data_IF_881307444887
#
_entry.id   IF_881307444887
#
_cell.length_a   1.000
_cell.length_b   1.000
_cell.length_c   1.000
_cell.angle_alpha   90.00
_cell.angle_beta   90.00
_cell.angle_gamma   90.00
#
_symmetry.space_group_name_H-M   'P 1'
#
loop_
_entity.id
_entity.type
_entity.pdbx_description
1 polymer ?
#
# COMPACT_ATOMS: atom_id res chain seq x y z
N UNK A 1 -21.07 -11.23 4.25
CA UNK A 1 -22.32 -10.90 4.88
C UNK A 1 -22.64 -9.73 3.51
N UNK A 2 -24.19 -10.05 3.14
CA UNK A 2 -24.92 -9.47 2.00
C UNK A 2 -25.46 -8.07 2.76
N UNK A 3 -24.07 -7.14 2.11
CA UNK A 3 -24.96 -5.66 2.44
C UNK A 3 -25.78 -4.62 1.59
N UNK A 4 -26.86 -4.91 2.69
CA UNK A 4 -27.80 -3.77 1.26
C UNK A 4 -27.00 -2.81 0.65
N UNK A 5 -27.06 -1.84 -0.66
CA UNK A 5 -26.72 -0.73 -0.87
C UNK A 5 -27.35 0.35 -0.26
N UNK A 6 -28.49 0.31 0.02
CA UNK A 6 -29.52 1.10 0.79
C UNK A 6 -28.78 1.94 2.27
N UNK A 7 -27.70 0.48 2.84
CA UNK A 7 -27.31 0.63 3.92
C UNK A 7 -26.41 2.34 4.22
N UNK A 8 -26.37 3.12 5.00
CA UNK A 8 -25.88 4.38 5.36
C UNK A 8 -24.29 4.08 4.99
N UNK A 9 -24.24 2.77 5.66
CA UNK A 9 -22.45 2.54 5.95
C UNK A 9 -21.91 1.74 4.91
N UNK A 10 -22.86 1.75 3.58
CA UNK A 10 -22.60 0.83 3.06
C UNK A 10 -21.05 0.55 2.02
N UNK A 11 -20.59 1.91 2.24
CA UNK A 11 -18.93 1.58 1.39
C UNK A 11 -18.19 1.41 2.37
N UNK A 12 -18.21 1.85 3.77
CA UNK A 12 -17.55 1.48 4.93
C UNK A 12 -17.25 0.19 5.33
N UNK A 13 -18.23 -0.43 5.40
CA UNK A 13 -18.42 -1.87 5.53
C UNK A 13 -18.41 -2.54 4.46
N UNK A 14 -18.58 -2.59 3.09
CA UNK A 14 -17.55 -3.30 2.09
C UNK A 14 -15.99 -3.10 1.94
N UNK A 15 -15.69 -1.82 2.46
CA UNK A 15 -14.04 -1.96 2.27
C UNK A 15 -13.34 -3.00 3.93
N UNK A 16 -14.45 -2.99 4.64
CA UNK A 16 -13.88 -3.46 5.74
C UNK A 16 -14.10 -5.26 6.02
N UNK A 17 -15.16 -5.57 4.57
CA UNK A 17 -15.02 -7.05 4.18
C UNK A 17 -14.36 -7.21 3.43
N UNK A 18 -13.36 -6.32 2.10
CA UNK A 18 -12.48 -6.67 1.63
C UNK A 18 -10.99 -6.78 2.33
N UNK A 19 -10.64 -6.11 3.16
CA UNK A 19 -9.86 -6.41 4.40
C UNK A 19 -9.96 -7.58 5.19
N UNK A 20 -10.90 -7.91 5.45
CA UNK A 20 -11.48 -9.20 6.21
C UNK A 20 -10.50 -10.17 5.48
N UNK A 21 -11.90 -10.42 4.03
CA UNK A 21 -11.30 -11.38 2.85
C UNK A 21 -9.64 -11.67 2.90
N UNK A 22 -8.98 -10.10 2.82
CA UNK A 22 -7.58 -9.95 2.31
C UNK A 22 -6.68 -10.64 3.50
N UNK A 23 -7.08 -10.70 4.83
CA UNK A 23 -6.99 -11.20 5.62
C UNK A 23 -7.09 -13.20 5.53
N UNK A 24 -8.09 -13.62 5.07
CA UNK A 24 -8.33 -14.85 5.30
C UNK A 24 -7.66 -15.84 3.89
N UNK A 25 -7.42 -14.77 3.04
CA UNK A 25 -6.61 -14.73 1.90
C UNK A 25 -5.01 -14.83 2.15
N UNK A 26 -4.40 -14.15 2.91
CA UNK A 26 -2.99 -14.18 3.83
C UNK A 26 -2.13 -13.29 3.00
N UNK A 27 -3.07 -11.90 2.90
CA UNK A 27 -2.47 -10.70 2.29
C UNK A 27 -2.27 -10.19 3.36
N UNK A 28 -3.57 -9.44 4.42
CA UNK A 28 -3.07 -8.58 5.31
C UNK A 28 -3.17 -9.53 6.54
N UNK A 29 -2.43 -8.96 7.12
CA UNK A 29 -1.59 -9.23 8.81
C UNK A 29 -2.56 -8.73 9.60
N UNK A 30 -2.85 -9.68 10.99
CA UNK A 30 -3.70 -9.17 12.18
C UNK A 30 -3.55 -8.09 12.49
N UNK A 31 -2.41 -7.00 12.62
CA UNK A 31 -2.24 -5.54 12.68
C UNK A 31 -2.60 -5.16 12.04
N UNK A 32 -2.83 -5.23 10.45
CA UNK A 32 -3.61 -4.67 9.53
C UNK A 32 -4.79 -4.28 9.87
N UNK A 33 -5.55 -5.77 10.36
CA UNK A 33 -6.91 -5.45 10.82
C UNK A 33 -7.49 -4.34 11.92
N UNK A 34 -6.15 -4.15 12.49
CA UNK A 34 -6.06 -3.05 13.78
C UNK A 34 -6.23 -1.80 13.17
N UNK A 35 -5.08 -1.57 12.67
CA UNK A 35 -4.62 -0.36 11.76
C UNK A 35 -6.06 0.27 11.16
N UNK A 36 -6.62 -0.48 9.99
CA UNK A 36 -7.76 -0.35 8.89
C UNK A 36 -9.22 0.01 9.86
N UNK A 37 -9.27 -0.19 11.50
CA UNK A 37 -10.36 -0.04 12.69
C UNK A 37 -9.88 1.08 12.65
N UNK A 38 -8.80 1.13 13.36
CA UNK A 38 -8.60 2.86 13.75
C UNK A 38 -8.36 3.99 12.33
N UNK A 39 -8.22 3.59 11.27
CA UNK A 39 -8.67 4.46 10.51
C UNK A 39 -9.60 4.83 10.08
N UNK A 40 -10.40 3.56 10.01
CA UNK A 40 -11.82 4.00 9.85
C UNK A 40 -12.57 4.51 11.33
N UNK A 41 -12.30 4.97 12.54
CA UNK A 41 -12.77 5.47 13.07
C UNK A 41 -12.46 7.40 12.84
N UNK A 42 -11.26 7.21 12.21
CA UNK A 42 -11.23 8.53 11.75
C UNK A 42 -12.46 8.74 11.22
N UNK A 43 -12.90 8.29 10.22
CA UNK A 43 -13.96 8.71 9.56
C UNK A 43 -14.81 9.25 9.99
N UNK A 44 -15.45 8.46 10.92
CA UNK A 44 -16.44 9.55 11.97
C UNK A 44 -16.18 10.56 12.32
N UNK A 45 -15.07 11.45 12.71
CA UNK A 45 -14.60 12.09 13.30
C UNK A 45 -14.37 13.55 12.51
N UNK A 46 -13.91 13.11 11.00
CA UNK A 46 -13.02 14.25 9.92
C UNK A 46 -14.98 13.92 8.70
N UNK A 47 -15.49 12.86 8.54
CA UNK A 47 -16.32 12.67 7.50
C UNK A 47 -15.67 11.75 6.54
N UNK A 48 -16.19 10.92 6.01
CA UNK A 48 -15.66 9.90 4.86
C UNK A 48 -16.02 10.74 3.30
N UNK A 49 -15.46 12.01 3.63
CA UNK A 49 -15.08 13.18 2.16
C UNK A 49 -13.75 13.40 2.47
N UNK A 50 -13.28 13.45 0.46
CA UNK A 50 -11.80 14.08 0.64
C UNK A 50 -11.48 15.64 0.94
N UNK A 51 -11.22 16.31 1.72
CA UNK A 51 -11.45 17.35 2.19
C UNK A 51 -10.50 18.66 1.11
N UNK A 52 -10.33 19.83 1.13
CA UNK A 52 -9.72 20.50 -0.02
C UNK A 52 -8.39 20.23 0.08
N UNK A 53 -7.82 20.51 1.44
CA UNK A 53 -6.70 20.30 2.11
C UNK A 53 -5.54 18.71 1.31
N UNK A 54 -6.72 18.11 1.37
CA UNK A 54 -5.96 16.52 1.16
C UNK A 54 -6.00 16.37 -0.32
N UNK A 55 -7.48 16.89 -0.56
CA UNK A 55 -7.17 17.32 -2.47
C UNK A 55 -5.77 18.18 -3.38
N UNK A 56 -5.51 18.79 -2.33
CA UNK A 56 -4.31 19.79 -2.91
C UNK A 56 -3.48 19.00 -2.56
N UNK A 57 -3.36 17.70 -1.48
CA UNK A 57 -2.21 16.71 -1.29
C UNK A 57 -1.92 16.27 -2.16
N UNK A 58 -3.27 15.64 -2.57
CA UNK A 58 -2.91 14.41 -3.72
C UNK A 58 -2.66 15.01 -5.24
N UNK A 59 -2.55 16.16 -5.12
CA UNK A 59 -2.30 16.72 -6.67
C UNK A 59 -0.56 17.14 -6.41
N UNK A 60 -0.05 17.52 -5.17
CA UNK A 60 0.70 17.72 -5.01
C UNK A 60 1.51 16.51 -5.39
N UNK A 61 1.17 15.33 -4.81
CA UNK A 61 1.84 14.14 -4.70
C UNK A 61 2.21 13.40 -5.83
N UNK A 62 0.76 13.81 -7.06
CA UNK A 62 0.75 13.51 -8.25
C UNK A 62 1.92 14.34 -8.91
N UNK A 63 2.63 15.20 -9.01
CA UNK A 63 3.55 16.26 -9.49
C UNK A 63 4.82 15.66 -9.31
N UNK A 64 5.04 15.17 -8.18
CA UNK A 64 5.82 14.87 -7.48
C UNK A 64 6.76 13.17 -7.95
N UNK A 65 4.97 12.40 -8.25
CA UNK A 65 5.57 10.94 -9.00
C UNK A 65 5.86 11.40 -10.69
N UNK A 66 5.28 12.40 -11.06
CA UNK A 66 4.99 12.52 -12.52
C UNK A 66 6.37 12.96 -13.01
N UNK A 67 7.04 13.70 -11.68
CA UNK A 67 8.47 14.48 -12.36
C UNK A 67 9.77 13.76 -11.59
N UNK A 68 9.32 12.44 -10.93
CA UNK A 68 10.44 11.43 -10.47
C UNK A 68 11.27 11.00 -11.72
N UNK A 69 12.45 10.86 -11.34
CA UNK A 69 13.02 9.87 -12.05
C UNK A 69 13.51 8.31 -11.76
N UNK A 70 12.92 7.99 -10.61
CA UNK A 70 12.65 6.44 -9.83
C UNK A 70 11.78 6.52 -9.01
N UNK A 71 10.74 6.80 -9.64
CA UNK A 71 9.51 6.93 -8.78
C UNK A 71 9.18 5.59 -8.15
N UNK A 72 8.76 4.80 -6.93
CA UNK A 72 8.12 3.59 -6.28
C UNK A 72 6.66 3.64 -5.66
N UNK A 73 6.26 2.81 -5.58
CA UNK A 73 4.62 3.01 -5.02
C UNK A 73 5.03 1.21 -4.21
N UNK A 74 5.48 2.02 -2.85
CA UNK A 74 5.28 0.79 -1.57
C UNK A 74 4.23 0.14 -1.44
N UNK A 75 4.34 -1.38 -1.65
CA UNK A 75 2.88 -1.81 -0.81
C UNK A 75 2.80 -2.77 0.22
N UNK A 76 1.75 -2.37 1.12
CA UNK A 76 2.04 -3.17 2.00
C UNK A 76 0.50 -4.51 1.73
N UNK A 77 0.47 -4.89 3.04
CA UNK A 77 -0.94 -6.11 2.58
C UNK A 77 -2.41 -5.50 2.44
N UNK A 78 -2.72 -4.28 3.32
CA UNK A 78 -3.82 -3.21 3.44
C UNK A 78 -3.97 -3.11 2.12
N UNK A 79 -3.27 -2.34 1.10
CA UNK A 79 -3.06 -1.60 0.43
C UNK A 79 -2.87 -3.04 -0.83
N UNK A 80 -2.27 -4.24 -1.45
CA UNK A 80 -2.40 -5.22 -1.89
C UNK A 80 -4.58 -5.99 -2.23
N UNK A 81 -4.55 -5.93 -0.37
CA UNK A 81 -6.13 -6.33 -0.71
C UNK A 81 -7.18 -5.37 -1.14
N UNK A 82 -6.79 -4.10 -0.99
CA UNK A 82 -7.94 -2.97 -1.32
C UNK A 82 -8.14 -2.33 -2.84
N UNK A 83 -6.78 -2.11 -2.95
CA UNK A 83 -6.49 -1.67 -4.61
C UNK A 83 -5.36 -1.83 -5.46
N UNK A 84 -4.95 -3.75 -5.49
CA UNK A 84 -3.96 -3.67 -5.95
C UNK A 84 -4.40 -3.05 -7.51
N UNK A 85 -5.34 -3.01 -9.00
CA UNK A 85 -5.43 -2.60 -9.93
C UNK A 85 -4.68 -1.01 -9.61
N UNK A 86 -5.52 -0.51 -8.92
CA UNK A 86 -5.42 1.10 -8.80
C UNK A 86 -3.75 1.13 -7.99
N UNK A 87 -2.91 0.40 -8.14
CA UNK A 87 -1.33 0.84 -7.62
C UNK A 87 -1.14 0.18 -9.43
N UNK A 88 -1.07 -0.56 -10.00
CA UNK A 88 -0.85 -1.18 -10.91
C UNK A 88 -1.14 0.10 -12.23
N UNK A 89 -2.40 0.44 -12.17
CA UNK A 89 -2.76 1.63 -13.20
C UNK A 89 -1.65 3.02 -12.72
N UNK A 90 -1.39 3.20 -11.70
CA UNK A 90 -0.88 4.38 -10.88
C UNK A 90 0.72 4.52 -11.30
N UNK A 91 1.10 3.16 -11.06
CA UNK A 91 2.68 2.41 -11.48
C UNK A 91 2.64 2.92 -12.92
N UNK A 92 1.35 2.59 -13.91
CA UNK A 92 1.95 2.87 -15.42
C UNK A 92 1.99 4.32 -15.70
N UNK A 93 0.76 4.68 -15.40
CA UNK A 93 0.77 6.39 -15.06
C UNK A 93 2.06 7.31 -14.86
N UNK A 94 2.55 6.60 -13.92
CA UNK A 94 4.10 7.86 -13.50
C UNK A 94 5.05 7.03 -13.46
N UNK A 95 5.20 5.99 -14.35
CA UNK A 95 6.39 4.72 -14.52
C UNK A 95 6.78 4.56 -13.27
N UNK A 96 6.10 4.46 -12.38
CA UNK A 96 6.57 3.84 -11.50
C UNK A 96 6.70 2.84 -11.09
N UNK A 97 7.84 2.41 -10.28
CA UNK A 97 8.23 0.89 -9.92
C UNK A 97 7.05 0.26 -8.63
N UNK A 98 6.91 -1.26 -8.62
CA UNK A 98 6.02 -1.55 -7.38
C UNK A 98 6.99 -2.71 -6.61
N UNK A 99 7.21 -1.90 -5.00
CA UNK A 99 7.91 -3.00 -4.09
C UNK A 99 6.86 -3.46 -2.74
N UNK A 100 7.16 -4.45 -2.91
CA UNK A 100 6.49 -5.29 -1.73
C UNK A 100 7.46 -5.09 -0.17
N UNK A 101 6.48 -3.85 0.29
CA UNK A 101 7.71 -3.41 1.64
C UNK A 101 6.30 -3.60 3.07
N UNK A 102 7.30 -4.54 3.87
CA UNK A 102 6.17 -5.00 5.28
C UNK A 102 6.72 -5.17 6.30
N UNK A 103 6.48 -4.43 7.47
CA UNK A 103 6.59 -4.53 8.68
C UNK A 103 6.76 -5.84 9.54
N UNK A 104 5.51 -6.60 9.51
CA UNK A 104 5.45 -7.67 9.88
C UNK A 104 5.79 -8.81 8.77
N UNK A 105 6.88 -9.25 8.91
CA UNK A 105 7.94 -9.79 7.91
C UNK A 105 7.21 -11.24 7.71
N UNK A 106 6.55 -11.94 6.57
CA UNK A 106 6.31 -12.83 6.01
C UNK A 106 6.67 -13.22 4.79
N UNK A 107 7.58 -14.37 4.38
CA UNK A 107 7.99 -14.28 2.81
C UNK A 107 6.69 -15.44 2.40
N UNK A 108 5.65 -15.87 2.89
CA UNK A 108 4.95 -16.57 2.41
C UNK A 108 3.29 -15.55 2.18
N UNK A 109 3.03 -13.86 2.73
CA UNK A 109 2.66 -13.24 2.49
C UNK A 109 2.91 -12.28 1.47
N UNK A 110 4.47 -12.19 1.54
CA UNK A 110 5.59 -11.23 0.72
C UNK A 110 4.26 -11.99 -0.90
N UNK A 111 4.94 -13.24 -0.95
CA UNK A 111 4.61 -14.19 -1.98
C UNK A 111 3.25 -14.26 -2.94
N UNK A 112 2.50 -13.88 -1.69
CA UNK A 112 0.84 -13.81 -1.88
C UNK A 112 0.34 -12.35 -2.73
N UNK A 113 1.12 -11.28 -1.63
CA UNK A 113 1.50 -10.25 -2.62
C UNK A 113 1.66 -9.27 -4.13
N UNK A 114 2.53 -10.11 -3.79
CA UNK A 114 3.64 -10.46 -5.16
C UNK A 114 2.35 -10.96 -6.51
N UNK A 115 1.98 -12.08 -6.17
CA UNK A 115 0.66 -13.05 -6.91
C UNK A 115 -0.58 -12.00 -7.18
N UNK A 116 -1.09 -11.34 -6.39
CA UNK A 116 -2.20 -10.44 -6.24
C UNK A 116 -1.62 -9.46 -7.26
N UNK A 117 -0.59 -8.46 -7.04
CA UNK A 117 -0.06 -7.73 -8.00
C UNK A 117 0.06 -7.77 -9.07
N UNK A 118 0.52 -8.90 -9.73
CA UNK A 118 0.98 -9.93 -11.03
C UNK A 118 -0.72 -9.98 -11.24
N UNK A 119 -1.32 -10.97 -10.60
CA UNK A 119 -2.94 -10.43 -11.41
C UNK A 119 -3.62 -9.42 -11.61
N UNK A 120 -2.96 -8.60 -11.02
CA UNK A 120 -3.95 -6.98 -11.16
C UNK A 120 -3.54 -6.45 -12.67
N UNK A 121 -2.20 -7.05 -13.20
CA UNK A 121 -1.43 -6.55 -14.21
C UNK A 121 0.19 -5.95 -13.98
N UNK A 122 0.27 -5.89 -12.87
CA UNK A 122 1.79 -5.69 -12.63
C UNK A 122 2.56 -6.51 -13.56
N UNK A 123 3.56 -6.18 -14.02
CA UNK A 123 4.50 -6.67 -14.83
C UNK A 123 5.60 -7.38 -14.20
N UNK A 124 6.03 -6.66 -13.11
CA UNK A 124 7.51 -6.67 -12.32
C UNK A 124 6.84 -6.34 -10.69
N UNK A 125 7.67 -6.98 -9.94
CA UNK A 125 7.12 -6.58 -8.41
C UNK A 125 8.50 -6.82 -7.84
N UNK A 126 8.91 -5.80 -7.19
CA UNK A 126 10.14 -5.54 -6.06
C UNK A 126 9.85 -6.22 -4.97
N UNK A 127 11.24 -6.21 -4.29
CA UNK A 127 11.40 -6.75 -2.62
C UNK A 127 10.71 -7.92 -2.29
N UNK A 128 10.60 -9.09 -3.33
CA UNK A 128 10.75 -10.53 -2.92
C UNK A 128 11.67 -11.22 -3.64
N UNK A 129 12.95 -10.47 -4.40
CA UNK A 129 14.31 -11.77 -4.18
C UNK A 129 15.16 -11.02 -3.24
N UNK A 130 15.55 -11.97 -2.23
CA UNK A 130 16.91 -11.76 -1.12
C UNK A 130 18.26 -11.33 -1.88
N UNK A 131 18.47 -11.70 -3.28
CA UNK A 131 19.13 -11.30 -4.11
C UNK A 131 19.73 -10.34 -3.94
N UNK A 132 18.62 -9.27 -4.20
CA UNK A 132 18.45 -7.55 -4.45
C UNK A 132 18.18 -6.96 -3.31
N UNK A 133 18.24 -7.43 -1.97
CA UNK A 133 17.95 -6.54 -0.58
C UNK A 133 19.25 -5.81 -0.46
N UNK A 134 18.45 -4.79 0.14
CA UNK A 134 19.81 -3.48 1.12
C UNK A 134 19.51 -2.89 2.22
N UNK A 135 20.25 -2.87 2.79
CA UNK A 135 19.25 -2.34 4.19
C UNK A 135 19.77 -0.92 4.21
N UNK A 136 19.02 0.27 4.63
CA UNK A 136 18.57 1.67 4.85
C UNK A 136 18.68 1.95 6.09
N UNK A 137 20.02 2.84 6.40
CA UNK A 137 20.62 3.10 7.65
C UNK A 137 20.88 1.97 8.36
N UNK A 138 20.94 2.48 9.83
CA UNK A 138 21.24 1.94 10.72
C UNK A 138 19.72 1.11 11.83
N UNK A 139 18.63 1.64 11.32
CA UNK A 139 17.73 0.76 12.43
C UNK A 139 17.35 -0.32 11.80
N UNK A 140 16.97 -1.10 13.22
CA UNK A 140 16.58 -2.78 12.70
C UNK A 140 15.63 -3.34 13.02
N UNK A 141 15.09 -2.50 11.56
CA UNK A 141 13.52 -3.09 10.96
C UNK A 141 13.12 -3.66 9.97
N UNK A 142 12.23 -4.71 9.53
CA UNK A 142 12.29 -5.32 8.38
C UNK A 142 11.89 -4.61 7.21
N UNK A 143 11.54 -3.32 7.70
CA UNK A 143 11.28 -2.45 6.72
C UNK A 143 12.23 -1.83 5.69
N UNK A 144 13.55 -1.27 6.50
CA UNK A 144 14.60 -1.38 6.05
C UNK A 144 15.02 -1.55 5.06
N UNK A 145 14.86 -3.42 4.63
CA UNK A 145 15.12 -4.00 3.95
C UNK A 145 14.43 -3.95 2.85
N UNK A 146 14.75 -3.70 1.32
CA UNK A 146 14.31 -2.98 0.52
C UNK A 146 15.03 -4.01 -0.86
N UNK A 147 14.73 -3.41 -1.94
CA UNK A 147 15.19 -3.85 -2.78
C UNK A 147 15.95 -2.64 -3.85
N UNK A 148 17.36 -3.51 -3.87
CA UNK A 148 18.44 -2.11 -4.40
C UNK A 148 17.78 -1.26 -5.77
N UNK A 149 17.05 -1.97 -6.62
CA UNK A 149 16.52 -1.01 -8.00
C UNK A 149 15.33 -0.48 -7.50
N UNK A 150 14.36 -0.53 -6.50
CA UNK A 150 13.46 0.12 -5.59
C UNK A 150 13.51 1.13 -4.81
N UNK A 151 13.02 1.09 -3.92
CA UNK A 151 13.17 1.99 -2.77
C UNK A 151 14.32 2.22 -2.38
N UNK A 152 15.72 1.59 -2.77
CA UNK A 152 16.69 1.84 -2.42
C UNK A 152 17.50 2.77 -3.47
N UNK A 153 17.01 2.88 -4.47
CA UNK A 153 17.18 3.94 -5.41
C UNK A 153 16.57 4.65 -6.05
N UNK A 154 15.31 4.85 -5.15
CA UNK A 154 14.11 5.79 -5.22
C UNK A 154 14.13 7.06 -5.03
N UNK A 155 14.15 8.41 -5.69
CA UNK A 155 14.22 9.56 -5.61
C UNK A 155 12.88 10.19 -5.00
N UNK A 156 11.43 9.06 -5.20
CA UNK A 156 10.27 9.74 -4.47
C UNK A 156 9.50 8.25 -4.68
N UNK A 157 9.18 7.77 -3.28
CA UNK A 157 8.15 7.08 -2.60
C UNK A 157 6.95 7.42 -2.32
N UNK A 158 5.50 6.67 -2.52
CA UNK A 158 4.31 6.78 -2.30
C UNK A 158 4.46 5.80 -1.24
N UNK A 159 3.76 6.20 -0.45
CA UNK A 159 3.37 5.13 0.87
C UNK A 159 2.00 5.25 1.04
N UNK A 160 0.88 4.13 0.73
CA UNK A 160 -0.01 4.41 0.86
C UNK A 160 -0.98 3.95 2.50
N UNK A 161 -1.59 4.05 3.00
CA UNK A 161 -1.87 3.65 4.59
C UNK A 161 -0.86 3.26 5.19
N UNK A 162 -0.29 4.10 5.50
CA UNK A 162 1.16 4.16 6.74
C UNK A 162 0.92 4.79 7.69
N UNK A 163 1.37 4.97 8.38
CA UNK A 163 1.73 5.88 9.51
C UNK A 163 3.23 6.91 9.31
N UNK A 164 3.05 8.33 9.57
CA UNK A 164 4.43 8.97 9.05
C UNK A 164 5.82 8.52 9.84
N UNK A 165 5.56 7.58 10.86
CA UNK A 165 7.27 6.94 11.04
C UNK A 165 7.44 5.90 10.01
N UNK A 166 7.25 5.42 8.96
CA UNK A 166 6.95 4.62 7.79
C UNK A 166 8.04 5.67 7.09
N UNK A 167 7.60 6.93 6.90
CA UNK A 167 8.21 7.86 5.46
C UNK A 167 9.44 8.43 6.28
N UNK A 168 9.77 8.22 7.63
CA UNK A 168 11.52 8.21 7.75
C UNK A 168 12.20 7.57 7.88
#
# INVERSE_FOLDING_TARGET
MNIPKSHPRFVSLSIREKIVKGYNDGLVAKEGLLAHGRGEAFDYLVGEKTSKTAKAAIMAAAVKLLSAQNPVISVNGNVAALCPKEVVQLAKATQAKIEVNLFYYDEVRKKKIEKSLKKAGAKQVLGTNPRSYRKIGDLDSPRRIVDKDGIFAADVVLVPLEDGDRTE
#
